data_IF_317950869319
#
_entry.id   IF_317950869319
#
_cell.length_a   1.000
_cell.length_b   1.000
_cell.length_c   1.000
_cell.angle_alpha   90.00
_cell.angle_beta   90.00
_cell.angle_gamma   90.00
#
_symmetry.space_group_name_H-M   'P 1'
#
loop_
_entity.id
_entity.type
_entity.pdbx_description
1 polymer ?
#
# COMPACT_ATOMS: atom_id res chain seq x y z
N UNK A 1 25.50 7.48 6.35
CA UNK A 1 24.47 8.66 7.01
C UNK A 1 22.90 7.89 6.20
N UNK A 2 21.55 7.80 7.07
CA UNK A 2 20.58 7.10 6.75
C UNK A 2 19.59 8.38 6.53
N UNK A 3 18.41 7.79 5.59
CA UNK A 3 16.78 8.67 6.04
C UNK A 3 16.81 8.54 7.15
N UNK A 4 16.85 8.00 7.96
CA UNK A 4 16.26 8.11 8.99
C UNK A 4 17.08 9.35 10.39
N UNK A 5 18.26 9.59 9.84
CA UNK A 5 19.37 10.20 10.39
C UNK A 5 18.94 11.43 9.52
N UNK A 6 18.89 11.23 8.30
CA UNK A 6 18.25 12.46 7.67
C UNK A 6 17.40 13.49 8.24
N UNK A 7 16.31 12.42 8.33
CA UNK A 7 15.06 12.95 9.29
C UNK A 7 15.05 13.73 10.73
N UNK A 8 16.18 12.70 11.42
CA UNK A 8 16.49 13.35 12.88
C UNK A 8 17.11 14.70 12.52
N UNK A 9 18.26 15.24 11.46
CA UNK A 9 18.73 16.48 11.89
C UNK A 9 18.00 17.55 10.85
N UNK A 10 16.76 16.98 10.22
CA UNK A 10 16.04 17.80 9.90
C UNK A 10 14.98 18.51 11.15
N UNK A 11 14.36 17.39 11.88
CA UNK A 11 13.78 17.82 12.86
C UNK A 11 14.88 18.95 13.97
N UNK A 12 16.03 18.25 14.04
CA UNK A 12 16.77 19.31 15.11
C UNK A 12 17.25 20.95 14.01
N UNK A 13 16.83 20.96 13.21
CA UNK A 13 16.96 22.15 11.90
C UNK A 13 15.18 22.88 12.59
N UNK A 14 14.58 22.43 12.83
CA UNK A 14 13.45 22.89 13.30
C UNK A 14 12.36 22.46 11.78
N UNK A 15 12.50 21.87 11.32
CA UNK A 15 11.84 21.83 10.16
C UNK A 15 10.60 20.69 10.34
N UNK A 16 9.85 21.40 9.96
CA UNK A 16 8.44 20.05 9.86
C UNK A 16 8.20 19.30 8.46
N UNK A 17 8.30 18.45 7.87
CA UNK A 17 8.36 17.52 6.96
C UNK A 17 6.72 16.84 6.66
N UNK A 18 6.18 17.09 5.47
CA UNK A 18 5.16 16.79 4.85
C UNK A 18 5.23 16.08 3.90
N UNK A 19 4.25 14.87 3.31
CA UNK A 19 4.20 14.10 1.86
C UNK A 19 2.96 14.85 1.18
N UNK A 20 3.65 15.49 0.13
CA UNK A 20 1.83 15.41 -1.33
C UNK A 20 2.85 14.93 -2.64
N UNK A 21 2.08 13.38 -2.68
CA UNK A 21 2.38 12.71 -3.05
C UNK A 21 3.88 11.83 -3.49
N UNK A 22 4.71 12.39 -4.36
CA UNK A 22 5.69 11.33 -4.57
C UNK A 22 7.13 12.74 -3.70
N UNK A 23 6.44 14.06 -3.54
CA UNK A 23 7.41 14.84 -3.04
C UNK A 23 7.38 14.82 -1.69
N UNK A 24 8.67 15.61 -1.40
CA UNK A 24 8.83 15.93 0.30
C UNK A 24 8.49 17.48 0.57
N UNK A 25 7.29 17.93 1.06
CA UNK A 25 7.38 19.25 1.79
C UNK A 25 7.85 19.51 2.65
N UNK A 26 8.79 20.67 2.89
CA UNK A 26 9.18 21.16 4.24
C UNK A 26 8.56 22.74 4.75
N UNK A 27 8.01 22.70 6.07
CA UNK A 27 7.98 23.71 6.45
C UNK A 27 8.62 24.53 7.33
N UNK A 28 9.24 25.59 7.51
CA UNK A 28 10.23 26.43 7.97
C UNK A 28 10.33 28.06 8.35
N UNK A 29 10.23 28.28 9.41
CA UNK A 29 9.89 30.05 10.36
C UNK A 29 11.08 30.47 9.53
N UNK A 30 11.93 29.49 9.14
CA UNK A 30 13.56 30.68 8.87
C UNK A 30 13.54 29.81 7.42
N UNK A 31 14.74 30.13 6.54
CA UNK A 31 15.41 29.33 5.57
C UNK A 31 16.17 28.28 6.14
N UNK A 32 16.07 27.34 5.25
CA UNK A 32 16.82 26.02 5.97
C UNK A 32 18.08 25.91 5.78
N UNK A 33 19.06 25.22 6.74
CA UNK A 33 20.29 25.15 6.10
C UNK A 33 20.73 24.70 5.02
N UNK A 34 21.28 24.79 3.98
CA UNK A 34 22.23 23.83 2.63
C UNK A 34 22.13 22.88 2.73
N UNK A 35 23.14 22.16 4.03
CA UNK A 35 23.45 20.95 3.96
C UNK A 35 22.25 20.01 4.16
N UNK A 36 21.18 20.77 4.96
CA UNK A 36 20.16 19.83 5.61
C UNK A 36 19.05 19.44 3.98
N UNK A 37 19.35 20.31 3.27
CA UNK A 37 18.18 20.25 2.23
C UNK A 37 18.88 19.24 1.05
N UNK A 38 20.18 19.54 0.82
CA UNK A 38 21.20 18.78 0.16
C UNK A 38 21.09 17.03 0.83
N UNK A 39 21.13 16.56 2.51
CA UNK A 39 21.05 15.54 3.33
C UNK A 39 19.33 15.01 2.56
N UNK A 40 18.62 15.72 3.15
CA UNK A 40 17.22 15.25 2.25
C UNK A 40 17.02 15.28 0.85
N UNK A 41 17.84 16.17 0.22
CA UNK A 41 17.51 15.78 -1.10
C UNK A 41 18.20 14.03 -1.41
N UNK A 42 19.63 13.71 -1.03
CA UNK A 42 19.76 12.74 -1.34
C UNK A 42 19.25 11.28 -0.79
N UNK A 43 18.39 11.40 0.56
CA UNK A 43 17.63 10.44 0.60
C UNK A 43 16.09 10.45 0.90
N UNK A 44 16.10 11.62 -0.85
CA UNK A 44 14.55 11.44 -0.89
C UNK A 44 13.11 10.43 -0.92
N UNK A 45 13.95 9.56 -1.64
CA UNK A 45 13.27 8.41 -1.90
C UNK A 45 12.89 7.25 -0.42
N UNK A 46 14.14 7.03 -0.21
CA UNK A 46 13.91 6.07 1.39
C UNK A 46 13.27 7.05 2.31
N UNK A 47 13.44 8.41 1.90
CA UNK A 47 12.55 9.53 3.21
C UNK A 47 11.03 10.02 3.03
N UNK A 48 10.49 9.82 1.80
CA UNK A 48 9.10 9.77 1.33
C UNK A 48 8.79 8.01 1.53
N UNK A 49 9.36 7.12 1.46
CA UNK A 49 8.78 5.78 1.83
C UNK A 49 8.73 5.25 3.05
N UNK A 50 9.31 5.95 4.14
CA UNK A 50 8.76 6.52 5.45
C UNK A 50 8.11 7.13 5.90
N UNK A 51 7.98 8.36 5.29
CA UNK A 51 6.68 8.96 5.82
C UNK A 51 5.57 9.26 5.12
N UNK A 52 5.45 8.48 3.92
CA UNK A 52 4.42 8.43 3.46
C UNK A 52 3.13 6.94 4.44
N UNK A 53 2.53 7.31 4.25
CA UNK A 53 1.23 6.97 5.14
C UNK A 53 0.78 5.37 4.47
N UNK A 54 1.22 4.56 5.37
CA UNK A 54 1.29 3.07 4.13
C UNK A 54 -0.23 2.86 3.79
N UNK A 55 -0.73 3.43 2.52
CA UNK A 55 -2.47 3.44 2.54
C UNK A 55 -2.17 5.19 2.07
N UNK A 56 -2.05 5.63 0.95
CA UNK A 56 -2.72 6.86 0.07
C UNK A 56 -4.59 6.64 0.77
N UNK A 57 -5.02 7.45 1.70
CA UNK A 57 -6.33 7.03 1.31
C UNK A 57 -7.51 8.07 0.74
N UNK A 58 -7.48 7.35 -0.66
CA UNK A 58 -8.59 7.13 -1.71
C UNK A 58 -9.61 7.57 -1.09
N UNK A 59 -9.95 8.79 -1.26
CA UNK A 59 -11.39 9.02 -1.27
C UNK A 59 -12.32 7.90 -1.87
N UNK A 60 -13.77 8.17 -1.58
CA UNK A 60 -14.30 7.25 -2.34
C UNK A 60 -14.85 7.53 -3.72
N UNK A 61 -14.98 8.88 -3.98
CA UNK A 61 -14.95 9.33 -5.32
C UNK A 61 -14.03 8.91 -5.93
N UNK A 62 -12.47 8.97 -5.98
CA UNK A 62 -11.36 8.67 -6.07
C UNK A 62 -11.42 6.26 -6.51
N UNK A 63 -12.12 6.03 -6.04
CA UNK A 63 -12.46 4.48 -5.69
C UNK A 63 -13.17 4.42 -7.23
N UNK A 64 -14.68 5.21 -6.95
CA UNK A 64 -15.30 5.17 -7.73
C UNK A 64 -14.94 5.36 -9.25
N UNK A 65 -13.90 6.49 -9.49
CA UNK A 65 -13.71 6.80 -10.54
C UNK A 65 -12.88 5.95 -10.92
N UNK A 66 -12.13 5.37 -10.68
CA UNK A 66 -10.63 3.72 -11.03
C UNK A 66 -11.62 2.89 -11.21
N UNK A 67 -13.03 2.14 -10.76
CA UNK A 67 -13.76 1.56 -10.86
C UNK A 67 -14.08 1.73 -12.22
N UNK A 68 -14.99 2.66 -12.63
CA UNK A 68 -15.80 3.02 -13.73
C UNK A 68 -14.58 3.54 -14.81
N UNK A 69 -13.17 3.79 -14.92
CA UNK A 69 -12.33 3.84 -15.69
C UNK A 69 -12.26 2.11 -16.24
N UNK A 70 -11.80 1.08 -15.39
CA UNK A 70 -11.44 0.29 -15.52
C UNK A 70 -12.56 -0.73 -16.10
N UNK A 71 -13.97 -0.44 -15.78
CA UNK A 71 -14.75 -1.08 -16.51
C UNK A 71 -14.62 -0.70 -17.87
N UNK A 72 -14.77 1.20 -18.32
CA UNK A 72 -14.68 1.58 -19.47
C UNK A 72 -13.85 0.36 -20.18
N UNK A 73 -12.40 0.10 -19.70
CA UNK A 73 -11.15 -0.38 -20.37
C UNK A 73 -11.55 -1.97 -20.85
N UNK A 74 -12.60 -2.43 -20.19
CA UNK A 74 -12.57 -3.79 -20.47
C UNK A 74 -13.43 -4.13 -21.43
N UNK A 75 -14.76 -3.00 -21.42
CA UNK A 75 -16.11 -2.64 -22.24
C UNK A 75 -15.43 -2.59 -23.58
N UNK A 76 -14.07 -1.92 -23.64
CA UNK A 76 -13.75 -1.57 -25.14
C UNK A 76 -12.58 -2.57 -25.76
N UNK A 77 -12.38 -3.89 -24.48
CA UNK A 77 -11.67 -5.06 -25.26
C UNK A 77 -13.07 -5.78 -25.06
N UNK A 78 -14.31 -5.68 -25.41
CA UNK A 78 -15.13 -6.09 -25.95
C UNK A 78 -15.79 -7.28 -24.62
N UNK A 79 -15.93 -6.98 -23.69
CA UNK A 79 -16.28 -7.56 -22.32
C UNK A 79 -18.03 -7.00 -22.66
N UNK A 80 -19.11 -7.49 -21.68
CA UNK A 80 -20.10 -7.16 -21.69
C UNK A 80 -20.31 -6.34 -20.64
N UNK A 81 -21.62 -6.09 -20.55
CA UNK A 81 -20.99 -5.10 -19.17
C UNK A 81 -21.07 -5.36 -17.78
N UNK A 82 -21.74 -6.70 -17.50
CA UNK A 82 -21.75 -7.55 -16.15
C UNK A 82 -20.02 -7.82 -16.31
N UNK A 83 -19.89 -8.39 -17.48
CA UNK A 83 -18.24 -8.87 -16.82
C UNK A 83 -17.06 -7.78 -17.16
N UNK A 84 -16.68 -6.84 -17.48
CA UNK A 84 -16.35 -5.65 -17.34
C UNK A 84 -16.63 -4.93 -16.01
N UNK A 85 -17.79 -4.72 -15.18
CA UNK A 85 -17.90 -4.79 -14.31
C UNK A 85 -16.97 -5.45 -13.14
N UNK A 86 -17.27 -7.27 -13.40
CA UNK A 86 -16.64 -7.67 -12.22
C UNK A 86 -15.09 -7.51 -12.65
N UNK A 87 -14.90 -7.49 -13.85
CA UNK A 87 -13.16 -7.24 -14.29
C UNK A 87 -12.92 -5.82 -13.51
N UNK A 88 -13.50 -4.84 -13.62
CA UNK A 88 -13.13 -3.84 -12.78
C UNK A 88 -12.99 -4.00 -11.15
N UNK A 89 -13.97 -4.53 -10.42
CA UNK A 89 -14.23 -5.27 -9.34
C UNK A 89 -13.03 -5.60 -8.85
N UNK A 90 -12.34 -7.02 -9.79
CA UNK A 90 -11.33 -7.38 -9.05
C UNK A 90 -10.03 -6.57 -9.35
N UNK A 91 -10.12 -5.68 -10.25
CA UNK A 91 -9.19 -4.50 -10.20
C UNK A 91 -9.12 -3.42 -8.88
N UNK A 92 -10.25 -3.19 -8.87
CA UNK A 92 -10.25 -2.89 -7.28
C UNK A 92 -9.76 -3.62 -5.88
N UNK A 93 -10.31 -4.88 -6.00
CA UNK A 93 -9.84 -5.44 -4.90
C UNK A 93 -7.97 -5.81 -4.78
N UNK A 94 -6.86 -5.83 -6.14
CA UNK A 94 -5.72 -6.14 -6.53
C UNK A 94 -4.94 -4.94 -5.81
N UNK A 95 -5.95 -3.63 -6.25
CA UNK A 95 -5.51 -2.02 -6.43
C UNK A 95 -5.72 -1.81 -4.43
N UNK A 96 -6.53 -2.66 -4.03
CA UNK A 96 -6.83 -2.65 -2.75
C UNK A 96 -5.53 -2.99 -1.63
N UNK A 97 -5.38 -4.49 -2.09
CA UNK A 97 -4.35 -4.86 -1.69
C UNK A 97 -3.15 -4.41 -1.59
N UNK A 98 -2.59 -3.64 -2.63
CA UNK A 98 -1.53 -2.75 -3.20
C UNK A 98 -1.18 -1.97 -2.35
N UNK A 99 -1.76 -0.93 -2.09
CA UNK A 99 -2.32 -0.04 -0.93
C UNK A 99 -2.53 -0.86 0.59
N UNK A 100 -2.76 -1.41 0.96
CA UNK A 100 -3.26 -2.19 2.32
C UNK A 100 -1.99 -3.09 2.21
N UNK A 101 -0.77 -2.98 2.19
CA UNK A 101 0.45 -4.04 2.41
C UNK A 101 0.41 -4.07 4.14
N UNK A 102 0.70 -5.64 4.19
CA UNK A 102 0.62 -6.23 5.61
C UNK A 102 1.93 -6.15 6.20
N UNK A 103 2.38 -5.60 7.11
CA UNK A 103 4.32 -6.25 7.41
C UNK A 103 4.57 -7.04 8.44
N UNK A 104 4.68 -7.86 8.85
CA UNK A 104 5.19 -8.62 9.66
C UNK A 104 6.47 -8.84 10.24
N UNK A 105 6.71 -8.84 11.53
CA UNK A 105 8.55 -9.07 11.77
C UNK A 105 8.76 -10.69 11.28
N UNK A 106 9.96 -11.28 11.20
CA UNK A 106 10.94 -12.57 10.58
C UNK A 106 10.16 -13.66 12.31
N UNK A 107 10.34 -14.43 11.43
CA UNK A 107 10.40 -15.54 12.68
C UNK A 107 8.82 -16.07 13.02
N UNK A 108 7.86 -15.55 12.92
CA UNK A 108 6.64 -16.35 12.92
C UNK A 108 5.78 -15.81 11.44
N UNK A 109 4.75 -17.04 11.61
CA UNK A 109 3.51 -16.81 9.93
C UNK A 109 2.69 -16.05 11.05
N UNK A 110 2.43 -15.08 10.43
CA UNK A 110 0.82 -13.88 10.36
C UNK A 110 -0.23 -14.55 9.79
N UNK A 111 -0.53 -16.03 9.30
CA UNK A 111 -1.29 -16.98 9.47
C UNK A 111 -2.17 -17.39 10.40
N UNK A 112 -1.05 -18.28 10.88
CA UNK A 112 -1.16 -19.23 12.12
C UNK A 112 -0.55 -19.10 13.40
N UNK A 113 0.66 -18.06 13.05
CA UNK A 113 1.15 -17.05 14.93
C UNK A 113 2.78 -18.61 14.65
N UNK A 114 2.65 -19.42 14.22
CA UNK A 114 3.70 -20.53 14.46
C UNK A 114 5.05 -20.26 13.75
N UNK A 115 6.35 -20.73 14.49
CA UNK A 115 7.50 -20.07 14.00
C UNK A 115 7.36 -21.40 13.00
N UNK A 116 8.68 -20.65 12.04
CA UNK A 116 9.54 -21.93 10.92
C UNK A 116 9.39 -23.14 11.49
N UNK A 117 9.72 -24.07 10.13
CA UNK A 117 9.93 -25.83 10.78
C UNK A 117 11.00 -26.24 9.66
N UNK A 118 11.83 -27.31 10.22
CA UNK A 118 12.52 -27.32 8.87
C UNK A 118 12.29 -27.63 7.37
N UNK A 119 10.89 -28.41 7.48
CA UNK A 119 9.71 -28.72 6.12
C UNK A 119 8.74 -27.91 5.77
N UNK A 120 8.63 -26.75 6.50
CA UNK A 120 7.81 -25.90 6.53
C UNK A 120 8.00 -24.40 6.69
N UNK A 121 9.52 -23.73 6.24
CA UNK A 121 9.25 -22.46 5.93
C UNK A 121 8.88 -21.68 5.65
N UNK A 122 9.18 -20.10 6.60
CA UNK A 122 8.76 -19.01 6.69
C UNK A 122 8.99 -18.59 5.38
N UNK A 123 8.22 -17.91 4.43
CA UNK A 123 8.45 -17.44 3.12
C UNK A 123 7.94 -16.11 2.90
N UNK A 124 8.99 -14.75 2.41
CA UNK A 124 8.14 -13.37 2.57
C UNK A 124 7.03 -13.28 1.19
N UNK A 125 6.45 -12.55 1.76
CA UNK A 125 4.93 -12.25 0.70
C UNK A 125 5.03 -10.90 1.16
N UNK A 126 4.95 -10.24 -0.36
CA UNK A 126 5.23 -8.89 -0.65
C UNK A 126 6.05 -8.32 -1.13
N UNK A 127 6.35 -6.51 -1.52
CA UNK A 127 7.92 -6.15 -2.59
C UNK A 127 8.48 -5.54 -1.45
N UNK A 128 9.98 -5.24 -1.30
CA UNK A 128 10.33 -4.88 -0.38
C UNK A 128 10.07 -3.42 -0.11
N UNK A 129 9.72 -2.94 -0.91
CA UNK A 129 9.50 -1.32 -0.54
C UNK A 129 8.14 -1.14 -0.07
N UNK A 130 7.61 -2.56 0.29
CA UNK A 130 6.18 -2.25 1.31
C UNK A 130 6.52 -2.91 2.28
N UNK A 131 7.81 -3.91 2.89
CA UNK A 131 7.56 -5.01 3.47
C UNK A 131 7.21 -5.72 3.10
N UNK A 132 7.38 -6.92 4.08
CA UNK A 132 7.15 -8.53 4.09
C UNK A 132 6.11 -9.10 5.08
N UNK A 133 4.73 -9.38 4.60
CA UNK A 133 4.52 -10.53 5.30
C UNK A 133 4.97 -11.90 5.55
N UNK A 134 5.45 -12.49 6.48
CA UNK A 134 5.86 -13.89 6.73
C UNK A 134 4.84 -14.55 6.68
N UNK A 135 5.12 -16.04 6.13
CA UNK A 135 3.60 -17.28 6.11
C UNK A 135 4.57 -18.11 5.58
N UNK A 136 4.04 -19.30 6.39
CA UNK A 136 4.37 -20.88 5.47
C UNK A 136 3.39 -20.65 4.36
N UNK A 137 3.87 -21.71 3.32
CA UNK A 137 3.34 -21.55 2.06
C UNK A 137 1.93 -22.41 2.15
N UNK A 138 1.72 -23.50 2.90
CA UNK A 138 0.08 -23.41 3.39
C UNK A 138 -0.69 -22.60 3.73
N UNK A 139 -0.41 -21.73 4.69
CA UNK A 139 -1.03 -20.74 5.26
C UNK A 139 -1.49 -19.64 4.25
N UNK A 140 -0.88 -19.63 2.69
CA UNK A 140 -0.56 -18.48 2.16
C UNK A 140 -2.39 -18.38 1.12
N UNK A 141 -3.22 -19.40 0.86
CA UNK A 141 -3.93 -18.98 0.78
C UNK A 141 -5.69 -18.92 1.56
N UNK A 142 -5.46 -19.34 2.92
CA UNK A 142 -6.45 -19.15 4.03
C UNK A 142 -6.19 -17.71 4.58
N UNK A 143 -5.06 -16.99 4.45
CA UNK A 143 -4.35 -15.52 5.01
C UNK A 143 -4.81 -14.91 3.93
N UNK A 144 -4.58 -15.43 2.06
CA UNK A 144 -4.88 -14.32 0.83
C UNK A 144 -6.47 -14.32 0.74
N UNK A 145 -7.26 -15.15 1.30
CA UNK A 145 -8.83 -15.31 0.94
C UNK A 145 -9.56 -14.09 1.78
N UNK A 146 -8.78 -14.19 3.26
CA UNK A 146 -9.03 -13.17 3.96
C UNK A 146 -8.75 -11.66 4.03
N UNK A 147 -7.57 -11.61 3.27
CA UNK A 147 -7.07 -10.35 2.51
C UNK A 147 -8.03 -9.66 1.74
N UNK A 148 -8.64 -10.42 1.10
CA UNK A 148 -9.31 -10.60 0.11
C UNK A 148 -10.93 -10.15 0.39
N UNK A 149 -11.39 -10.70 1.46
CA UNK A 149 -12.83 -10.06 2.11
C UNK A 149 -12.20 -8.76 2.78
N UNK A 150 -11.32 -8.69 3.04
CA UNK A 150 -11.03 -7.18 3.87
C UNK A 150 -11.05 -6.26 2.95
N UNK A 151 -10.61 -5.93 1.50
CA UNK A 151 -10.76 -5.44 0.52
C UNK A 151 -12.25 -5.54 -0.16
N UNK A 152 -12.79 -6.54 -0.26
CA UNK A 152 -14.24 -6.35 -0.61
C UNK A 152 -14.92 -5.62 0.76
N UNK A 153 -15.23 -5.70 1.34
CA UNK A 153 -15.73 -5.37 3.02
C UNK A 153 -15.67 -3.42 2.67
N UNK A 154 -13.95 -3.06 2.50
CA UNK A 154 -13.66 -1.68 2.17
C UNK A 154 -14.21 -1.27 1.22
N UNK A 155 -14.05 -1.98 0.30
CA UNK A 155 -15.06 -1.25 -1.11
C UNK A 155 -15.99 -1.03 -1.27
N UNK A 156 -17.22 -1.88 -0.59
CA UNK A 156 -18.29 -1.99 -0.10
C UNK A 156 -18.82 -0.53 0.47
N UNK A 157 -17.63 -0.12 1.24
CA UNK A 157 -18.37 1.40 2.16
C UNK A 157 -17.95 2.38 0.79
N UNK A 158 -17.01 2.62 0.32
CA UNK A 158 -16.98 3.44 -1.26
C UNK A 158 -18.02 2.86 -2.27
N UNK A 159 -19.42 2.38 -1.95
CA UNK A 159 -20.85 1.80 -2.97
C UNK A 159 -20.22 1.39 -4.10
N UNK A 160 -18.85 0.32 -4.47
CA UNK A 160 -18.30 -0.79 -5.08
C UNK A 160 -18.73 -1.95 -4.15
N UNK A 161 -19.79 -2.56 -5.41
CA UNK A 161 -20.24 -4.42 -4.68
C UNK A 161 -20.47 -4.73 -5.91
N UNK A 162 -19.94 -5.90 -5.86
CA UNK A 162 -20.74 -7.10 -7.49
C UNK A 162 -22.01 -7.09 -6.92
N UNK A 163 -23.17 -6.92 -7.59
CA UNK A 163 -24.40 -7.52 -7.59
C UNK A 163 -24.24 -9.15 -8.10
N UNK A 164 -24.33 -9.73 -7.02
CA UNK A 164 -24.36 -11.02 -7.33
C UNK A 164 -25.94 -11.27 -8.19
N UNK A 165 -26.28 -11.30 -9.38
CA UNK A 165 -27.31 -11.44 -9.37
C UNK A 165 -28.44 -12.75 -9.31
N UNK A 166 -29.55 -12.97 -8.57
CA UNK A 166 -29.71 -13.95 -8.59
C UNK A 166 -29.97 -15.20 -9.65
#
# INVERSE_FOLDING_TARGET
>A
MSAAEALKAAREAGLRLGIDGDALTLEASAAPPPAVIELLSRHKAEIVALLSPVGDERSALDWLTFFGERARIAAVRGLTKNEAEARAFACCIVEWLNRNPVRSLPGRCVGCGQTEHSHDPLLPFGIESSGHAWLHSRCWDAWHAGRKAEAVAALSTFGISMRTSP
#
